data_IF_271675801102
#
_entry.id   IF_271675801102
#
_cell.length_a   1.000
_cell.length_b   1.000
_cell.length_c   1.000
_cell.angle_alpha   90.00
_cell.angle_beta   90.00
_cell.angle_gamma   90.00
#
_symmetry.space_group_name_H-M   'P 1'
#
loop_
_entity.id
_entity.type
_entity.pdbx_description
1 polymer ?
#
# COMPACT_ATOMS: atom_id res chain seq x y z
N UNK A 1 27.12 -8.25 -6.24
CA UNK A 1 27.61 -9.27 -5.01
C UNK A 1 27.51 -10.31 -4.98
N UNK A 2 28.25 -11.39 -4.52
CA UNK A 2 27.85 -12.83 -4.78
C UNK A 2 27.39 -13.61 -3.50
N UNK A 3 26.93 -14.53 -3.09
CA UNK A 3 26.02 -15.12 -1.90
C UNK A 3 27.42 -15.15 -0.92
N UNK A 4 28.49 -16.25 -1.39
CA UNK A 4 29.65 -16.11 -1.06
C UNK A 4 30.02 -14.79 -0.06
N UNK A 5 30.23 -14.12 -0.93
CA UNK A 5 30.81 -12.35 -0.12
C UNK A 5 29.59 -12.05 1.03
N UNK A 6 28.01 -12.07 0.53
CA UNK A 6 26.99 -11.85 1.25
C UNK A 6 26.89 -12.86 2.49
N UNK A 7 26.99 -13.81 2.46
CA UNK A 7 27.81 -15.00 3.73
C UNK A 7 28.55 -14.57 4.56
N UNK A 8 29.67 -13.95 4.17
CA UNK A 8 30.56 -13.42 4.76
C UNK A 8 30.48 -12.45 5.72
N UNK A 9 30.11 -11.34 5.08
CA UNK A 9 28.90 -10.30 5.74
C UNK A 9 28.74 -10.15 6.68
N UNK A 10 27.42 -10.75 6.27
CA UNK A 10 26.01 -11.20 7.11
C UNK A 10 26.60 -12.07 8.17
N UNK A 11 27.31 -13.26 8.26
CA UNK A 11 27.06 -14.58 8.88
C UNK A 11 25.95 -15.18 9.07
N UNK A 12 25.07 -15.42 7.36
CA UNK A 12 23.93 -16.17 7.29
C UNK A 12 24.76 -16.72 5.88
N UNK A 13 23.95 -18.12 6.44
CA UNK A 13 25.30 -19.33 5.59
C UNK A 13 24.39 -19.29 4.06
N UNK A 14 25.59 -19.76 3.35
CA UNK A 14 25.38 -19.38 1.75
C UNK A 14 24.41 -20.05 1.72
N UNK A 15 23.91 -21.58 1.90
CA UNK A 15 23.29 -22.08 1.21
C UNK A 15 21.60 -21.95 1.90
N UNK A 16 21.68 -21.17 2.67
CA UNK A 16 20.51 -20.32 3.57
C UNK A 16 19.91 -19.34 2.43
N UNK A 17 21.14 -18.40 1.90
CA UNK A 17 20.79 -17.38 1.16
C UNK A 17 20.19 -17.96 -0.06
N UNK A 18 20.82 -18.99 -0.55
CA UNK A 18 20.25 -19.70 -1.88
C UNK A 18 18.65 -20.08 -2.16
N UNK A 19 18.36 -20.47 -0.17
CA UNK A 19 17.19 -20.98 -0.46
C UNK A 19 16.24 -20.07 -0.26
N UNK A 20 16.64 -18.78 0.06
CA UNK A 20 15.71 -17.49 0.18
C UNK A 20 15.42 -17.16 -1.15
N UNK A 21 16.62 -16.77 -1.62
CA UNK A 21 16.58 -16.16 -2.93
C UNK A 21 15.68 -17.37 -4.03
N UNK A 22 15.63 -18.52 -4.02
CA UNK A 22 14.93 -19.40 -4.60
C UNK A 22 13.58 -19.72 -3.85
N UNK A 23 12.75 -18.62 -2.93
CA UNK A 23 12.13 -18.89 -2.66
C UNK A 23 11.45 -19.87 -1.63
N UNK A 24 12.13 -20.35 -1.00
CA UNK A 24 11.99 -22.09 -0.76
C UNK A 24 11.91 -22.20 0.71
N UNK A 25 12.10 -20.54 1.56
CA UNK A 25 12.30 -20.12 2.95
C UNK A 25 11.25 -19.10 3.02
N UNK A 26 10.54 -19.07 4.08
CA UNK A 26 9.98 -17.69 4.68
C UNK A 26 10.92 -17.15 5.57
N UNK A 27 12.05 -15.98 5.40
CA UNK A 27 13.27 -15.96 6.30
C UNK A 27 12.72 -14.16 7.19
N UNK A 28 13.02 -14.91 8.45
CA UNK A 28 12.74 -13.84 9.75
C UNK A 28 12.89 -12.46 9.32
N UNK A 29 12.20 -11.78 9.84
CA UNK A 29 12.18 -10.03 9.57
C UNK A 29 13.89 -9.57 9.57
N UNK A 30 13.99 -10.24 11.01
CA UNK A 30 16.07 -9.66 11.42
C UNK A 30 16.79 -10.42 10.69
N UNK A 31 16.59 -11.78 9.87
CA UNK A 31 17.27 -12.38 8.95
C UNK A 31 17.64 -11.00 7.33
N UNK A 32 16.38 -10.25 7.10
CA UNK A 32 16.40 -9.87 6.08
C UNK A 32 16.73 -8.73 6.26
N UNK A 33 16.51 -8.32 7.52
CA UNK A 33 17.73 -6.66 7.76
C UNK A 33 18.95 -6.61 7.52
N UNK A 34 19.58 -8.01 7.85
CA UNK A 34 20.77 -8.14 7.97
C UNK A 34 21.42 -8.34 6.77
N UNK A 35 20.68 -9.01 5.87
CA UNK A 35 21.10 -9.33 4.52
C UNK A 35 21.12 -7.79 3.78
N UNK A 36 20.18 -6.77 4.00
CA UNK A 36 19.81 -5.88 3.13
C UNK A 36 20.66 -4.56 3.34
N UNK A 37 21.03 -4.58 5.43
CA UNK A 37 22.19 -4.10 5.77
C UNK A 37 23.76 -3.80 4.72
N UNK A 38 24.04 -5.49 4.69
CA UNK A 38 25.13 -5.63 3.59
C UNK A 38 25.12 -5.27 2.66
N UNK A 39 23.93 -5.34 1.90
CA UNK A 39 23.76 -4.16 0.30
C UNK A 39 23.91 -2.84 0.20
N UNK A 40 23.37 -2.05 1.54
CA UNK A 40 23.45 -0.61 1.80
C UNK A 40 21.83 -0.35 1.80
N UNK A 41 21.32 -1.27 2.06
CA UNK A 41 19.67 -0.97 2.08
C UNK A 41 19.36 -1.04 3.28
N UNK A 42 17.78 -0.55 3.66
CA UNK A 42 17.05 -1.35 4.57
C UNK A 42 15.88 -1.50 4.41
N UNK A 43 15.10 -1.52 5.75
CA UNK A 43 13.76 -1.94 5.70
C UNK A 43 12.73 -0.56 6.03
N UNK A 44 12.21 -0.23 5.30
CA UNK A 44 10.34 0.80 6.15
C UNK A 44 9.79 0.00 6.09
N UNK A 45 8.72 0.59 7.69
CA UNK A 45 7.26 0.16 7.06
C UNK A 45 6.63 1.83 7.08
N UNK A 46 6.04 1.69 5.39
CA UNK A 46 5.43 2.86 5.35
C UNK A 46 3.75 2.55 5.45
N UNK A 47 2.84 3.69 5.92
CA UNK A 47 1.63 3.30 5.48
C UNK A 47 1.09 3.25 4.34
N UNK A 48 0.14 2.16 3.89
CA UNK A 48 -0.22 1.43 3.03
C UNK A 48 -1.19 3.01 2.53
N UNK A 49 -1.09 3.62 1.30
CA UNK A 49 -1.97 4.65 0.89
C UNK A 49 -3.47 4.26 0.80
N UNK A 50 -4.53 5.17 1.45
CA UNK A 50 -5.52 4.68 1.47
C UNK A 50 -6.22 3.53 2.22
N UNK A 51 -5.08 2.73 3.05
CA UNK A 51 -5.79 1.78 4.00
C UNK A 51 -6.78 1.65 5.02
N UNK A 52 -7.86 1.10 5.15
CA UNK A 52 -9.01 1.24 5.85
C UNK A 52 -9.70 2.47 5.62
N UNK A 53 -9.76 3.38 4.23
CA UNK A 53 -10.50 3.96 3.90
C UNK A 53 -11.88 3.00 3.01
N UNK A 54 -12.73 3.48 3.87
CA UNK A 54 -13.96 2.65 2.75
C UNK A 54 -14.27 3.12 1.36
N UNK A 55 -13.93 2.29 0.37
CA UNK A 55 -14.18 2.60 -1.03
C UNK A 55 -15.76 2.57 -1.67
N UNK A 56 -16.63 1.97 -0.50
CA UNK A 56 -18.15 2.03 -1.36
C UNK A 56 -18.47 3.03 -2.10
N UNK A 57 -18.90 3.83 -1.65
CA UNK A 57 -18.81 5.10 -1.96
C UNK A 57 -18.23 5.39 -3.82
N UNK A 58 -17.36 5.85 -3.67
CA UNK A 58 -16.13 5.70 -4.63
C UNK A 58 -16.28 4.61 -5.95
N UNK A 59 -16.74 3.25 -5.15
CA UNK A 59 -17.35 2.50 -6.27
C UNK A 59 -18.39 2.73 -6.84
N UNK A 60 -19.42 2.79 -5.92
CA UNK A 60 -20.90 3.55 -6.92
C UNK A 60 -20.52 4.26 -7.70
N UNK A 61 -19.96 5.64 -7.46
CA UNK A 61 -19.77 7.11 -8.22
C UNK A 61 -19.15 6.43 -9.93
N UNK A 62 -18.62 5.21 -9.42
CA UNK A 62 -17.27 4.91 -10.87
C UNK A 62 -18.47 4.41 -11.85
N UNK A 63 -19.10 3.49 -11.15
CA UNK A 63 -20.20 2.63 -12.17
C UNK A 63 -21.11 4.00 -13.00
N UNK A 64 -21.56 5.00 -12.40
CA UNK A 64 -22.50 6.07 -13.05
C UNK A 64 -21.92 6.40 -14.53
N UNK A 65 -22.78 6.25 -15.52
CA UNK A 65 -23.04 7.02 -16.61
C UNK A 65 -22.44 8.57 -16.60
N UNK A 66 -22.15 9.27 -17.65
CA UNK A 66 -21.98 10.65 -18.11
C UNK A 66 -22.98 11.43 -17.41
N UNK A 67 -24.25 10.53 -18.22
CA UNK A 67 -25.76 11.34 -17.68
C UNK A 67 -25.97 10.74 -16.19
N UNK A 68 -26.03 9.92 -15.67
CA UNK A 68 -25.90 9.46 -14.16
C UNK A 68 -25.26 10.40 -13.43
N UNK A 69 -24.17 10.96 -14.11
CA UNK A 69 -23.24 11.91 -12.96
C UNK A 69 -23.87 13.57 -12.73
N UNK A 70 -24.49 13.73 -14.40
CA UNK A 70 -24.90 15.18 -14.04
C UNK A 70 -26.18 14.92 -13.09
N UNK A 71 -27.02 14.17 -13.12
CA UNK A 71 -28.32 14.25 -12.47
C UNK A 71 -27.92 13.96 -11.22
N UNK A 72 -26.78 13.28 -10.57
CA UNK A 72 -26.61 13.29 -9.34
C UNK A 72 -25.98 14.38 -8.62
N UNK A 73 -24.99 15.36 -9.41
CA UNK A 73 -24.91 16.50 -9.03
C UNK A 73 -25.83 17.20 -9.27
N UNK A 74 -26.94 17.38 -10.16
CA UNK A 74 -27.78 18.34 -9.73
C UNK A 74 -28.76 18.27 -8.19
N UNK A 75 -28.67 16.62 -7.79
CA UNK A 75 -29.23 16.08 -6.72
C UNK A 75 -28.45 16.99 -5.58
N UNK A 76 -27.44 16.76 -5.46
CA UNK A 76 -26.42 17.30 -4.37
C UNK A 76 -26.66 19.06 -4.45
N UNK A 77 -26.16 19.51 -5.74
CA UNK A 77 -26.27 20.82 -5.15
C UNK A 77 -28.00 21.37 -4.60
N UNK A 78 -29.06 21.32 -5.32
CA UNK A 78 -30.38 20.83 -4.41
C UNK A 78 -30.78 20.41 -3.34
N UNK A 79 -29.94 19.75 -2.76
CA UNK A 79 -29.78 19.48 -1.33
C UNK A 79 -28.53 20.41 -0.85
N UNK A 80 -27.71 20.27 -1.15
CA UNK A 80 -26.95 21.39 -0.11
C UNK A 80 -27.61 23.17 0.15
N UNK A 81 -28.22 23.36 -1.13
CA UNK A 81 -29.05 24.72 -1.53
C UNK A 81 -29.98 24.32 -0.27
N UNK A 82 -30.92 23.76 0.24
CA UNK A 82 -31.70 23.20 1.50
C UNK A 82 -31.03 23.58 2.27
N UNK A 83 -30.00 22.46 2.56
CA UNK A 83 -29.08 22.47 3.97
C UNK A 83 -28.60 23.50 4.42
N UNK A 84 -28.11 24.93 3.54
CA UNK A 84 -27.76 26.24 3.95
C UNK A 84 -28.32 27.13 4.14
N UNK A 85 -29.59 27.40 3.43
CA UNK A 85 -30.83 27.24 4.45
C UNK A 85 -31.29 27.32 5.51
N UNK A 86 -31.12 25.67 6.05
CA UNK A 86 -31.36 25.27 6.98
C UNK A 86 -31.02 25.38 8.80
N UNK A 87 -29.16 25.83 7.69
CA UNK A 87 -28.36 25.93 8.88
C UNK A 87 -28.13 27.46 8.89
N UNK A 88 -28.77 28.39 8.30
CA UNK A 88 -28.30 29.57 8.43
C UNK A 88 -26.95 30.64 8.22
N UNK A 89 -26.21 29.88 7.84
CA UNK A 89 -25.25 30.36 7.05
C UNK A 89 -25.45 31.00 5.73
#
# INVERSE_FOLDING_TARGET
MTQRELSRRTGVAQPTIARIERGLVDPRVGTIDRLLAACGACISVEPVPGYGIDRSQMRELLRLSARERVELLRRDASGLARLDRAVGT
#
